data_IF_855359816647
#
_entry.id   IF_855359816647
#
_cell.length_a   1.000
_cell.length_b   1.000
_cell.length_c   1.000
_cell.angle_alpha   90.00
_cell.angle_beta   90.00
_cell.angle_gamma   90.00
#
_symmetry.space_group_name_H-M   'P 1'
#
loop_
_entity.id
_entity.type
_entity.pdbx_description
1 polymer ?
#
# COMPACT_ATOMS: atom_id res chain seq x y z
N UNK A 1 -35.77 -7.09 -7.22
CA UNK A 1 -34.92 -7.17 -7.61
C UNK A 1 -33.29 -6.60 -7.34
N UNK A 2 -32.64 -7.32 -6.23
CA UNK A 2 -31.33 -7.13 -6.05
C UNK A 2 -30.52 -6.32 -7.52
N UNK A 3 -29.79 -5.33 -7.36
CA UNK A 3 -28.93 -4.41 -8.24
C UNK A 3 -28.28 -5.44 -8.38
N UNK A 4 -27.85 -6.59 -8.97
CA UNK A 4 -26.16 -7.21 -9.13
C UNK A 4 -25.16 -6.23 -9.07
N UNK A 5 -24.25 -6.19 -8.28
CA UNK A 5 -23.17 -5.45 -7.80
C UNK A 5 -22.83 -5.63 -9.01
N UNK A 6 -22.12 -4.25 -10.08
CA UNK A 6 -21.35 -4.83 -11.13
C UNK A 6 -20.03 -4.54 -10.53
N UNK A 7 -18.94 -5.71 -10.58
CA UNK A 7 -17.82 -5.78 -9.91
C UNK A 7 -17.15 -4.32 -10.02
N UNK A 8 -16.44 -3.91 -9.01
CA UNK A 8 -15.62 -2.67 -8.93
C UNK A 8 -14.68 -2.94 -10.27
N UNK A 9 -13.94 -4.01 -10.19
CA UNK A 9 -12.55 -4.04 -11.27
C UNK A 9 -13.00 -5.23 -11.53
N UNK A 10 -13.69 -5.11 -12.90
CA UNK A 10 -14.08 -6.48 -13.88
C UNK A 10 -13.10 -6.27 -14.61
N UNK A 11 -12.00 -7.23 -14.01
CA UNK A 11 -11.01 -7.80 -14.92
C UNK A 11 -11.38 -8.78 -15.95
N UNK A 12 -12.10 -9.92 -15.46
CA UNK A 12 -12.52 -10.47 -16.50
C UNK A 12 -12.12 -11.35 -17.47
N UNK A 13 -11.19 -12.35 -16.90
CA UNK A 13 -9.82 -12.90 -17.46
C UNK A 13 -10.54 -14.50 -16.90
N UNK A 14 -10.48 -15.13 -18.24
CA UNK A 14 -11.44 -16.70 -18.31
C UNK A 14 -10.36 -17.70 -18.54
N UNK A 15 -9.13 -17.59 -19.65
CA UNK A 15 -8.06 -18.26 -20.01
C UNK A 15 -6.52 -17.63 -20.36
N UNK A 16 -5.65 -18.50 -19.96
CA UNK A 16 -4.14 -18.15 -20.58
C UNK A 16 -3.97 -17.32 -21.65
N UNK A 17 -4.61 -17.97 -22.80
CA UNK A 17 -4.67 -17.06 -24.25
C UNK A 17 -5.36 -15.81 -24.05
N UNK A 18 -6.61 -15.21 -23.11
CA UNK A 18 -6.95 -14.60 -23.10
C UNK A 18 -6.06 -13.22 -22.50
N UNK A 19 -5.60 -14.07 -21.03
CA UNK A 19 -4.55 -13.68 -20.78
C UNK A 19 -3.47 -13.19 -21.52
N UNK A 20 -2.73 -14.28 -22.14
CA UNK A 20 -1.51 -13.43 -23.17
C UNK A 20 -2.15 -12.22 -24.14
N UNK A 21 -3.33 -12.28 -24.66
CA UNK A 21 -3.68 -11.47 -25.72
C UNK A 21 -3.58 -9.85 -24.67
N UNK A 22 -4.14 -10.02 -23.76
CA UNK A 22 -4.23 -8.72 -22.99
C UNK A 22 -2.49 -8.15 -22.68
N UNK A 23 -2.10 -9.08 -22.14
CA UNK A 23 -0.57 -8.67 -21.85
C UNK A 23 0.60 -8.51 -22.88
N UNK A 24 0.38 -9.13 -24.28
CA UNK A 24 1.40 -8.74 -25.28
C UNK A 24 1.02 -7.44 -25.90
N UNK A 25 2.19 -7.21 -26.93
CA UNK A 25 2.24 -5.73 -26.85
C UNK A 25 3.63 -5.93 -28.27
N UNK A 26 4.04 -4.88 -29.52
CA UNK A 26 4.72 -5.06 -30.06
C UNK A 26 5.93 -5.26 -30.15
N UNK A 27 6.58 -5.43 -29.06
CA UNK A 27 7.28 -6.55 -28.28
C UNK A 27 7.90 -7.79 -27.76
N UNK A 28 6.18 -8.55 -27.46
CA UNK A 28 6.26 -9.69 -27.41
C UNK A 28 4.72 -9.93 -28.13
N UNK A 29 4.84 -11.35 -28.72
CA UNK A 29 3.62 -11.70 -28.96
C UNK A 29 2.43 -12.04 -28.72
N UNK A 30 1.83 -13.00 -28.83
CA UNK A 30 0.55 -13.56 -27.69
C UNK A 30 1.09 -14.88 -27.35
N UNK A 31 2.04 -15.41 -28.68
CA UNK A 31 2.47 -16.99 -28.55
C UNK A 31 3.63 -16.93 -27.14
N UNK A 32 4.50 -15.57 -27.58
CA UNK A 32 5.73 -15.19 -26.40
C UNK A 32 4.88 -15.69 -25.23
N UNK A 33 3.80 -14.48 -25.01
CA UNK A 33 3.07 -14.50 -23.91
C UNK A 33 2.24 -15.28 -23.12
N UNK A 34 1.90 -16.35 -24.20
CA UNK A 34 1.49 -17.26 -23.64
C UNK A 34 2.42 -18.31 -23.21
N UNK A 35 3.95 -18.81 -24.05
CA UNK A 35 4.80 -19.65 -23.30
C UNK A 35 5.36 -18.86 -21.86
N UNK A 36 5.45 -17.43 -22.04
CA UNK A 36 5.47 -16.91 -20.50
C UNK A 36 5.25 -17.53 -19.37
N UNK A 37 3.79 -17.29 -19.97
CA UNK A 37 2.92 -17.33 -18.60
C UNK A 37 3.06 -19.10 -18.09
N UNK A 38 3.50 -20.10 -19.05
CA UNK A 38 2.92 -21.35 -18.44
C UNK A 38 4.45 -22.10 -18.29
N UNK A 39 5.44 -21.15 -18.53
CA UNK A 39 7.06 -21.50 -17.91
C UNK A 39 7.00 -20.69 -16.45
N UNK A 40 6.36 -19.52 -16.10
CA UNK A 40 6.20 -19.13 -14.58
C UNK A 40 5.26 -19.77 -13.96
N UNK A 41 3.97 -20.63 -14.43
CA UNK A 41 3.18 -21.83 -13.86
C UNK A 41 4.25 -22.95 -13.22
N UNK A 42 4.77 -23.18 -14.48
CA UNK A 42 5.33 -24.81 -13.80
C UNK A 42 6.96 -24.43 -12.85
N UNK A 43 7.62 -23.37 -12.92
CA UNK A 43 8.68 -23.15 -12.38
C UNK A 43 8.36 -21.84 -11.37
N UNK A 44 7.18 -22.00 -10.77
CA UNK A 44 7.47 -20.31 -9.71
C UNK A 44 7.78 -20.18 -8.63
N UNK A 45 8.25 -21.24 -7.46
CA UNK A 45 9.09 -21.15 -6.59
C UNK A 45 10.80 -21.02 -7.30
N UNK A 46 11.34 -21.00 -8.70
CA UNK A 46 12.62 -20.74 -8.73
C UNK A 46 12.51 -19.40 -9.34
N UNK A 47 11.47 -19.17 -9.48
CA UNK A 47 11.53 -17.75 -9.53
C UNK A 47 11.73 -16.23 -8.96
N UNK A 48 11.61 -16.60 -7.68
CA UNK A 48 12.06 -15.54 -6.61
C UNK A 48 13.00 -16.15 -5.71
N UNK A 49 13.16 -14.87 -5.15
CA UNK A 49 13.46 -15.25 -3.75
C UNK A 49 13.89 -14.25 -2.53
N UNK A 50 14.31 -14.06 -1.49
CA UNK A 50 14.02 -13.46 0.09
C UNK A 50 15.01 -12.40 -0.42
N UNK A 51 14.54 -10.90 -0.09
CA UNK A 51 15.63 -10.18 -0.29
C UNK A 51 16.17 -9.27 1.41
N UNK A 52 17.18 -10.40 1.80
CA UNK A 52 17.66 -10.21 3.00
C UNK A 52 18.03 -8.70 3.30
N UNK A 53 18.62 -8.26 2.74
CA UNK A 53 18.96 -6.60 3.01
C UNK A 53 17.81 -5.76 3.40
N UNK A 54 16.50 -5.84 3.12
CA UNK A 54 14.85 -5.34 3.17
C UNK A 54 14.21 -5.99 3.83
N UNK A 55 14.33 -7.23 4.28
CA UNK A 55 13.69 -7.90 5.24
C UNK A 55 14.24 -7.89 6.68
N UNK A 56 13.34 -8.31 7.62
CA UNK A 56 13.53 -8.35 8.94
C UNK A 56 12.98 -9.39 9.65
N UNK A 57 13.92 -10.19 9.66
CA UNK A 57 13.94 -11.94 10.25
C UNK A 57 13.45 -11.89 11.82
N UNK A 58 13.98 -10.87 12.68
CA UNK A 58 13.55 -10.68 13.95
C UNK A 58 11.96 -10.33 13.50
N UNK A 59 11.45 -9.73 12.79
CA UNK A 59 9.92 -9.62 13.06
C UNK A 59 9.07 -10.20 12.19
N UNK A 60 9.96 -11.53 11.63
CA UNK A 60 9.41 -12.54 10.33
C UNK A 60 8.53 -12.05 9.24
N UNK A 61 9.36 -10.78 8.82
CA UNK A 61 8.85 -9.75 7.79
C UNK A 61 9.82 -10.17 6.84
N UNK A 62 9.22 -10.44 5.59
CA UNK A 62 10.38 -11.02 4.71
C UNK A 62 9.60 -10.37 3.26
N UNK A 63 10.74 -9.36 2.72
CA UNK A 63 10.50 -9.66 1.64
C UNK A 63 11.12 -10.02 0.63
N UNK A 64 10.26 -10.00 -0.99
CA UNK A 64 10.60 -10.86 -2.05
C UNK A 64 10.88 -10.53 -3.07
N UNK A 65 11.99 -11.10 -4.19
CA UNK A 65 11.99 -10.54 -5.26
C UNK A 65 12.25 -11.41 -6.19
N UNK A 66 11.63 -10.98 -7.26
CA UNK A 66 11.50 -11.49 -8.31
C UNK A 66 11.93 -10.70 -9.91
N UNK A 67 13.02 -9.72 -9.47
CA UNK A 67 13.57 -8.78 -10.20
C UNK A 67 14.79 -9.53 -11.48
N UNK A 68 14.46 -9.30 -12.92
CA UNK A 68 15.64 -10.05 -13.53
C UNK A 68 14.77 -11.70 -13.78
N UNK A 69 13.73 -11.89 -13.37
CA UNK A 69 13.23 -13.56 -13.29
C UNK A 69 12.25 -13.59 -14.44
N UNK A 70 11.73 -14.36 -15.04
CA UNK A 70 10.27 -14.66 -15.66
C UNK A 70 9.03 -14.58 -15.00
N UNK A 71 9.22 -14.25 -13.62
CA UNK A 71 7.70 -14.40 -12.90
C UNK A 71 7.72 -12.74 -12.95
N UNK A 72 9.49 -12.06 -12.93
CA UNK A 72 8.99 -10.47 -12.00
C UNK A 72 8.84 -9.73 -13.40
N UNK A 73 9.13 -9.91 -14.87
CA UNK A 73 8.09 -9.59 -16.54
C UNK A 73 6.56 -10.04 -15.89
N UNK A 74 6.51 -11.47 -15.98
CA UNK A 74 4.50 -11.70 -15.85
C UNK A 74 4.54 -10.29 -15.34
N UNK A 75 4.55 -10.18 -14.09
CA UNK A 75 4.02 -9.76 -12.79
C UNK A 75 4.22 -8.03 -13.08
N UNK A 76 5.32 -7.73 -14.04
CA UNK A 76 5.53 -5.99 -14.44
C UNK A 76 3.89 -6.09 -15.32
N UNK A 77 3.81 -6.63 -16.55
CA UNK A 77 2.98 -6.95 -17.63
C UNK A 77 1.97 -6.65 -16.80
N UNK A 78 1.01 -7.79 -15.82
CA UNK A 78 0.12 -7.84 -15.44
C UNK A 78 -0.32 -6.34 -14.99
N UNK A 79 0.49 -5.90 -13.93
CA UNK A 79 0.29 -4.89 -13.11
C UNK A 79 0.39 -3.68 -14.53
N UNK A 80 1.44 -3.32 -15.21
CA UNK A 80 0.80 -2.21 -16.12
C UNK A 80 -0.48 -2.43 -17.29
N UNK A 81 -0.55 -3.50 -17.62
CA UNK A 81 -1.58 -3.92 -18.63
C UNK A 81 -2.58 -4.22 -18.82
N UNK A 82 -2.71 -4.84 -17.20
CA UNK A 82 -4.07 -5.31 -17.16
C UNK A 82 -4.47 -4.60 -15.86
N UNK A 83 -3.79 -4.32 -14.87
CA UNK A 83 -4.21 -3.72 -13.31
C UNK A 83 -3.94 -2.48 -14.01
N UNK A 84 -3.41 -1.65 -14.57
CA UNK A 84 -2.81 0.05 -14.03
C UNK A 84 -4.22 0.71 -14.61
N UNK A 85 -4.91 -0.19 -16.42
CA UNK A 85 -5.72 0.91 -16.99
C UNK A 85 -7.39 0.93 -15.82
N UNK A 86 -7.76 -0.12 -14.81
CA UNK A 86 -8.54 0.20 -13.23
C UNK A 86 -8.26 1.35 -12.80
N UNK A 87 -7.34 1.69 -12.51
CA UNK A 87 -6.46 2.90 -11.39
C UNK A 87 -7.89 3.93 -11.63
N UNK A 88 -8.44 4.60 -12.74
CA UNK A 88 -10.03 5.16 -12.77
C UNK A 88 -11.07 4.95 -11.79
N UNK A 89 -11.01 3.61 -11.72
CA UNK A 89 -12.26 2.93 -10.90
C UNK A 89 -11.85 3.27 -9.57
N UNK A 90 -10.77 3.69 -8.91
CA UNK A 90 -10.50 3.93 -7.42
C UNK A 90 -11.01 4.87 -6.85
N UNK A 91 -11.61 5.42 -5.73
CA UNK A 91 -11.67 6.76 -4.78
C UNK A 91 -10.40 7.66 -5.56
N UNK A 92 -11.18 8.75 -5.44
CA UNK A 92 -9.47 9.52 -5.75
C UNK A 92 -8.85 9.49 -4.29
N UNK A 93 -8.89 9.44 -3.22
CA UNK A 93 -8.80 8.59 -1.88
C UNK A 93 -7.62 7.78 -1.59
N UNK A 94 -7.85 7.09 -2.72
CA UNK A 94 -6.79 5.55 -2.72
C UNK A 94 -5.71 6.45 -3.01
N UNK A 95 -4.31 5.99 -2.87
CA UNK A 95 -2.97 6.89 -3.33
C UNK A 95 -2.03 5.95 -3.53
N UNK A 96 -2.39 4.71 -2.78
CA UNK A 96 -1.03 3.58 -2.83
C UNK A 96 -0.91 2.05 -3.72
N UNK A 97 -0.12 2.47 -4.30
CA UNK A 97 -0.29 0.94 -5.73
C UNK A 97 -0.73 1.79 -6.69
N UNK A 98 -1.11 3.02 -7.19
CA UNK A 98 -2.18 3.84 -8.24
C UNK A 98 -1.29 4.59 -9.29
N UNK A 99 -1.39 4.10 -10.23
CA UNK A 99 -0.38 5.00 -11.13
C UNK A 99 -0.37 6.52 -11.32
N UNK A 100 0.81 7.52 -10.98
CA UNK A 100 0.27 8.89 -11.07
C UNK A 100 0.61 9.02 -9.82
N UNK A 101 0.03 8.30 -8.68
CA UNK A 101 0.02 9.02 -7.72
C UNK A 101 0.87 8.45 -6.36
N UNK A 102 1.24 9.36 -5.45
CA UNK A 102 2.23 9.36 -4.44
C UNK A 102 2.12 9.55 -3.21
N UNK A 103 3.30 9.82 -2.09
CA UNK A 103 2.78 10.22 -0.60
C UNK A 103 2.91 11.71 -1.08
N UNK A 104 3.51 12.59 -1.20
CA UNK A 104 2.83 13.83 -1.88
C UNK A 104 1.56 14.33 -1.69
N UNK A 105 1.03 13.31 -3.14
CA UNK A 105 -0.15 13.50 -3.64
C UNK A 105 -1.52 13.16 -2.50
N UNK A 106 -1.03 11.95 -1.83
CA UNK A 106 -1.60 11.72 -0.69
C UNK A 106 -1.46 12.31 0.17
N UNK A 107 -0.77 12.87 1.08
CA UNK A 107 -0.58 14.20 2.01
C UNK A 107 -0.79 15.11 1.65
N UNK A 108 -1.10 16.10 0.45
CA UNK A 108 -2.20 17.07 -0.18
C UNK A 108 -2.86 17.00 -0.04
N UNK A 109 -3.84 15.60 -0.09
CA UNK A 109 -4.92 15.46 -0.04
C UNK A 109 -5.49 15.47 1.86
N UNK A 110 -4.68 15.54 2.35
CA UNK A 110 -5.19 15.59 3.78
C UNK A 110 -5.14 17.35 4.11
N UNK A 111 -4.58 18.10 3.50
CA UNK A 111 -4.62 19.95 3.87
C UNK A 111 -6.11 20.03 4.02
N UNK A 112 -7.20 19.67 3.36
CA UNK A 112 -8.45 20.46 2.81
C UNK A 112 -8.40 21.40 2.89
N UNK A 113 -9.46 22.19 2.65
CA UNK A 113 -9.85 23.99 2.55
C UNK A 113 -10.30 24.15 3.99
N UNK A 114 -10.38 23.98 5.11
CA UNK A 114 -10.23 24.78 6.10
C UNK A 114 -9.21 24.20 7.13
N UNK A 115 -9.05 25.21 7.75
CA UNK A 115 -7.49 25.36 8.82
C UNK A 115 -7.56 24.69 10.02
N UNK A 116 -6.29 24.77 11.08
CA UNK A 116 -6.46 24.49 12.72
C UNK A 116 -6.63 22.80 12.35
N UNK A 117 -6.31 21.76 11.63
CA UNK A 117 -6.62 20.59 11.40
C UNK A 117 -5.83 19.65 12.23
N UNK A 118 -6.95 18.69 12.85
CA UNK A 118 -6.14 17.42 13.60
C UNK A 118 -6.29 16.13 12.73
N UNK A 119 -5.00 15.11 12.99
CA UNK A 119 -4.81 14.07 11.99
C UNK A 119 -4.70 13.05 13.23
N UNK A 120 -5.40 11.98 12.42
CA UNK A 120 -5.55 10.80 12.82
C UNK A 120 -4.65 10.05 11.78
N UNK A 121 -3.56 9.17 12.63
CA UNK A 121 -2.74 7.73 11.84
C UNK A 121 -2.87 7.00 12.09
N UNK A 122 -3.40 5.79 11.31
CA UNK A 122 -3.50 4.44 11.80
C UNK A 122 -2.74 3.74 10.70
N UNK A 123 -2.07 2.75 10.99
CA UNK A 123 -0.87 1.80 10.55
C UNK A 123 -1.91 0.35 10.28
N UNK A 124 -1.80 -0.20 9.45
CA UNK A 124 -2.11 -1.72 9.32
C UNK A 124 -1.21 -2.43 9.50
N UNK A 125 -0.81 -3.20 10.55
CA UNK A 125 -0.05 -4.21 10.87
C UNK A 125 -0.08 -5.20 9.74
N UNK A 126 1.51 -5.67 9.36
CA UNK A 126 1.50 -6.39 8.65
C UNK A 126 0.59 -6.61 7.24
N UNK A 127 0.45 -5.06 6.96
CA UNK A 127 -0.45 -5.57 5.76
C UNK A 127 -0.84 -6.61 4.67
N UNK A 128 0.37 -6.56 3.92
CA UNK A 128 0.69 -7.89 3.10
C UNK A 128 0.45 -9.33 3.51
N UNK A 129 0.85 -9.56 4.75
CA UNK A 129 0.52 -10.47 5.17
C UNK A 129 -0.41 -10.86 5.60
N UNK A 130 -1.31 -10.17 5.92
CA UNK A 130 -2.82 -10.22 6.31
C UNK A 130 -3.47 -10.68 4.58
N UNK A 131 -3.30 -10.07 3.39
CA UNK A 131 -4.03 -10.81 2.52
C UNK A 131 -3.61 -12.49 2.00
N UNK A 132 -4.21 -13.22 2.67
CA UNK A 132 -3.92 -14.58 2.23
C UNK A 132 -4.08 -15.25 0.89
N UNK A 133 -3.94 -16.29 0.52
CA UNK A 133 -3.94 -16.77 -0.78
C UNK A 133 -5.52 -16.78 -0.87
N UNK A 134 -6.69 -17.32 -0.02
CA UNK A 134 -7.73 -17.25 -0.15
C UNK A 134 -8.77 -15.93 -0.16
N UNK A 135 -8.18 -14.89 0.42
CA UNK A 135 -8.75 -13.17 0.12
C UNK A 135 -8.17 -13.23 -1.54
N UNK A 136 -6.96 -13.87 -1.64
CA UNK A 136 -6.58 -13.24 -3.10
C UNK A 136 -7.25 -13.75 -4.32
N UNK A 137 -7.50 -14.74 -4.02
CA UNK A 137 -8.29 -16.10 -5.26
C UNK A 137 -9.68 -15.12 -4.94
N UNK A 138 -10.57 -14.97 -3.86
CA UNK A 138 -11.98 -14.95 -3.55
C UNK A 138 -12.08 -12.97 -4.44
N UNK A 139 -10.78 -12.48 -4.38
CA UNK A 139 -10.86 -11.15 -5.14
C UNK A 139 -11.20 -11.56 -6.75
N UNK A 140 -10.11 -12.30 -7.23
CA UNK A 140 -10.16 -12.39 -8.74
C UNK A 140 -11.35 -13.01 -9.21
N UNK A 141 -11.74 -14.23 -8.36
CA UNK A 141 -13.10 -14.98 -8.91
C UNK A 141 -14.15 -14.30 -8.76
N UNK A 142 -14.71 -13.65 -7.02
CA UNK A 142 -16.10 -13.26 -7.29
C UNK A 142 -16.15 -11.88 -7.39
N UNK A 143 -15.29 -10.75 -7.04
CA UNK A 143 -15.07 -9.62 -7.48
C UNK A 143 -14.72 -8.99 -8.55
N UNK A 144 -13.45 -9.79 -9.24
CA UNK A 144 -13.12 -9.13 -11.00
C UNK A 144 -13.28 -9.95 -12.01
N UNK A 145 -14.52 -11.48 -11.68
CA UNK A 145 -15.26 -11.60 -12.67
C UNK A 145 -14.00 -12.73 -13.59
N UNK A 146 -13.02 -13.35 -12.53
CA UNK A 146 -12.35 -14.05 -13.18
C UNK A 146 -12.37 -15.54 -13.77
N UNK A 147 -12.59 -16.84 -13.89
CA UNK A 147 -12.52 -18.08 -14.28
C UNK A 147 -11.77 -18.44 -13.26
N UNK A 148 -12.23 -19.26 -12.53
CA UNK A 148 -11.71 -20.42 -11.09
C UNK A 148 -10.42 -20.87 -11.35
N UNK A 149 -10.07 -20.75 -12.45
CA UNK A 149 -8.47 -21.61 -12.64
C UNK A 149 -7.85 -20.47 -12.97
N UNK A 150 -8.28 -19.38 -13.38
CA UNK A 150 -7.36 -18.03 -13.56
C UNK A 150 -7.12 -17.31 -12.21
N UNK A 151 -8.01 -17.40 -11.29
CA UNK A 151 -8.12 -17.11 -10.14
C UNK A 151 -7.07 -17.57 -9.17
N UNK A 152 -7.32 -19.06 -9.64
CA UNK A 152 -5.97 -19.85 -8.44
C UNK A 152 -4.84 -19.17 -9.81
N UNK A 153 -4.19 -19.52 -10.82
CA UNK A 153 -3.39 -18.74 -11.62
C UNK A 153 -2.67 -17.60 -10.88
N UNK A 154 -4.02 -16.62 -10.97
CA UNK A 154 -3.32 -15.36 -10.24
C UNK A 154 -2.74 -15.20 -8.30
N UNK A 155 -3.59 -15.82 -8.23
CA UNK A 155 -3.49 -16.34 -6.46
C UNK A 155 -2.31 -16.57 -6.15
N UNK A 156 -1.71 -17.62 -7.21
CA UNK A 156 -0.34 -18.29 -7.06
C UNK A 156 0.69 -17.54 -7.36
N UNK A 157 0.87 -16.64 -8.26
CA UNK A 157 1.74 -16.16 -8.66
C UNK A 157 1.99 -14.82 -7.56
N UNK A 158 1.03 -14.75 -7.27
CA UNK A 158 0.93 -13.45 -6.42
C UNK A 158 1.34 -13.82 -4.73
N UNK A 159 1.01 -14.94 -4.54
CA UNK A 159 1.17 -15.32 -3.09
C UNK A 159 2.33 -16.04 -2.64
N UNK A 160 2.87 -16.18 -1.98
CA UNK A 160 4.37 -16.91 -1.36
C UNK A 160 3.97 -17.86 0.27
N UNK A 161 4.68 -18.65 0.72
CA UNK A 161 4.84 -19.27 2.11
C UNK A 161 5.15 -17.97 2.66
N UNK A 162 4.41 -17.83 3.90
CA UNK A 162 4.59 -17.01 5.07
C UNK A 162 5.99 -17.28 5.91
N UNK A 163 6.98 -16.41 6.04
CA UNK A 163 8.41 -16.83 6.93
C UNK A 163 9.31 -17.15 5.80
N UNK A 164 10.35 -17.22 5.69
CA UNK A 164 11.42 -17.51 5.30
C UNK A 164 11.41 -18.54 3.55
N UNK A 165 11.94 -18.13 3.02
CA UNK A 165 11.68 -19.41 1.75
C UNK A 165 12.54 -20.56 1.87
N UNK A 166 11.93 -21.59 1.54
CA UNK A 166 12.19 -23.01 2.36
C UNK A 166 11.67 -23.26 3.61
N UNK A 167 11.06 -22.50 3.99
CA UNK A 167 10.57 -23.08 5.57
C UNK A 167 9.25 -23.80 5.34
N UNK A 168 8.90 -24.96 5.87
CA UNK A 168 7.74 -25.54 5.96
C UNK A 168 6.52 -25.09 6.36
N UNK A 169 5.76 -24.41 5.76
CA UNK A 169 4.28 -23.12 6.21
C UNK A 169 3.50 -23.51 4.94
N UNK A 170 2.24 -23.93 5.46
CA UNK A 170 1.21 -24.30 4.50
C UNK A 170 0.51 -22.54 4.13
N UNK A 171 0.39 -21.51 4.86
CA UNK A 171 -0.16 -20.41 5.13
C UNK A 171 0.94 -19.75 3.81
N UNK A 172 -0.32 -19.44 2.53
CA UNK A 172 0.47 -18.67 1.24
C UNK A 172 -0.24 -17.11 1.83
N UNK A 173 0.69 -15.85 1.18
CA UNK A 173 0.11 -14.55 1.51
C UNK A 173 0.21 -13.75 0.66
N UNK A 174 0.20 -12.93 -0.08
CA UNK A 174 0.38 -11.73 -1.08
C UNK A 174 2.04 -11.27 -0.47
N UNK A 175 2.67 -11.29 -1.62
CA UNK A 175 4.29 -11.46 -1.71
C UNK A 175 4.53 -9.94 -1.54
N UNK A 176 5.19 -9.51 -0.25
CA UNK A 176 5.86 -8.28 -0.08
C UNK A 176 7.33 -8.28 -1.04
N UNK A 177 6.99 -7.14 -1.89
CA UNK A 177 8.15 -6.55 -2.95
C UNK A 177 8.12 -7.12 -4.28
N UNK A 178 6.32 -7.71 -4.38
CA UNK A 178 6.16 -8.14 -6.09
C UNK A 178 5.40 -6.94 -6.53
N UNK A 179 5.60 -6.79 -7.56
CA UNK A 179 4.62 -5.32 -8.34
C UNK A 179 3.56 -5.04 -8.72
N UNK A 180 2.74 -6.33 -8.41
CA UNK A 180 1.30 -6.64 -8.46
C UNK A 180 0.87 -6.16 -6.77
N UNK A 181 1.59 -6.42 -5.73
CA UNK A 181 1.33 -6.72 -4.32
C UNK A 181 0.74 -5.33 -3.66
N UNK A 182 0.98 -4.07 -4.20
CA UNK A 182 0.61 -2.83 -3.39
C UNK A 182 -0.84 -2.26 -3.66
N UNK A 183 -1.30 -3.03 -5.17
CA UNK A 183 -2.28 -3.15 -5.69
C UNK A 183 -3.32 -3.92 -5.54
N UNK A 184 -3.13 -5.09 -5.25
CA UNK A 184 -3.51 -6.04 -4.85
C UNK A 184 -3.82 -5.93 -3.28
N UNK A 185 -3.42 -6.05 -2.30
CA UNK A 185 -3.56 -5.12 -0.87
C UNK A 185 -4.29 -4.18 -0.76
N UNK A 186 -4.95 -2.80 -1.79
CA UNK A 186 -5.52 -2.33 -1.92
C UNK A 186 -7.11 -2.60 -2.17
N UNK A 187 -7.16 -3.02 -3.46
CA UNK A 187 -8.03 -4.35 -4.10
C UNK A 187 -9.08 -4.97 -3.19
N UNK A 188 -8.50 -5.88 -2.59
CA UNK A 188 -8.88 -7.24 -1.73
C UNK A 188 -9.84 -6.65 -0.49
N UNK A 189 -9.44 -5.12 -0.12
CA UNK A 189 -9.83 -4.48 1.04
C UNK A 189 -10.36 -2.78 0.89
N UNK A 190 -10.66 -3.08 -0.81
CA UNK A 190 -11.49 -1.73 -0.93
C UNK A 190 -12.76 -1.60 -0.43
N UNK A 191 -13.55 -2.32 -0.34
CA UNK A 191 -15.13 -2.24 0.62
C UNK A 191 -14.58 -1.49 1.72
N UNK A 192 -13.94 -2.48 2.62
CA UNK A 192 -14.02 -2.01 4.19
C UNK A 192 -12.96 -0.32 4.06
N UNK A 193 -12.43 -0.38 3.05
CA UNK A 193 -11.44 1.53 2.83
C UNK A 193 -12.74 2.61 2.48
N UNK A 194 -13.35 2.04 1.87
CA UNK A 194 -14.90 2.63 1.13
C UNK A 194 -15.63 3.19 2.57
N UNK A 195 -15.99 2.01 3.59
CA UNK A 195 -16.66 2.08 4.48
C UNK A 195 -16.04 3.07 5.66
N UNK A 196 -15.22 2.85 6.10
CA UNK A 196 -14.15 3.94 6.38
C UNK A 196 -13.91 5.15 6.05
N UNK A 197 -14.32 5.54 4.66
CA UNK A 197 -14.09 6.56 4.41
C UNK A 197 -15.46 7.03 4.66
N UNK A 198 -16.96 6.87 4.50
CA UNK A 198 -18.13 6.80 4.49
C UNK A 198 -18.32 7.20 6.24
N UNK A 199 -17.95 6.45 7.21
CA UNK A 199 -18.08 6.16 8.51
C UNK A 199 -17.54 7.51 8.90
N UNK A 200 -16.23 8.01 8.47
CA UNK A 200 -15.04 9.15 9.45
C UNK A 200 -15.74 10.06 8.70
N UNK A 201 -16.63 10.41 7.26
CA UNK A 201 -17.36 11.50 7.05
C UNK A 201 -18.31 11.78 7.71
N UNK A 202 -19.41 10.79 8.06
CA UNK A 202 -20.64 10.77 9.03
C UNK A 202 -20.05 11.34 10.39
N UNK A 203 -19.33 10.93 11.33
CA UNK A 203 -18.57 10.98 11.85
C UNK A 203 -17.90 12.73 12.38
N UNK A 204 -17.34 13.12 11.36
CA UNK A 204 -16.84 14.26 10.96
C UNK A 204 -17.71 15.18 10.24
N UNK A 205 -18.82 14.95 10.09
CA UNK A 205 -19.52 16.52 9.47
C UNK A 205 -19.53 17.33 9.66
N UNK A 206 -19.31 18.20 8.97
CA UNK A 206 -19.21 20.04 9.46
C UNK A 206 -17.32 20.55 9.45
N UNK A 207 -16.95 19.48 9.71
CA UNK A 207 -15.27 19.76 10.19
C UNK A 207 -14.32 19.65 8.92
N UNK A 208 -14.53 19.45 7.84
CA UNK A 208 -14.21 19.59 6.14
C UNK A 208 -13.04 17.57 6.28
N UNK A 209 -13.94 16.29 6.90
CA UNK A 209 -13.08 15.71 7.04
C UNK A 209 -12.61 15.19 5.73
N UNK A 210 -10.99 14.42 5.61
CA UNK A 210 -10.05 14.46 4.75
C UNK A 210 -9.56 13.00 4.80
N UNK A 211 -9.91 11.93 3.90
CA UNK A 211 -9.12 10.62 4.59
C UNK A 211 -8.05 10.41 3.11
N UNK A 212 -6.93 9.86 3.69
CA UNK A 212 -6.32 9.16 2.21
C UNK A 212 -5.73 7.57 2.90
N UNK A 213 -5.64 7.03 2.14
CA UNK A 213 -5.28 5.59 2.38
C UNK A 213 -3.94 5.51 1.22
N UNK A 214 -3.02 5.07 1.29
CA UNK A 214 -1.42 4.78 1.40
C UNK A 214 -1.06 3.25 1.53
N UNK A 215 -1.06 2.32 0.66
CA UNK A 215 -1.08 0.97 1.60
C UNK A 215 -1.59 0.60 2.66
N UNK A 216 -0.65 0.58 3.93
CA UNK A 216 -0.68 0.12 4.62
C UNK A 216 -1.22 1.59 6.04
N UNK A 217 -0.76 2.57 5.40
CA UNK A 217 -1.25 3.97 6.18
C UNK A 217 -2.24 4.42 5.73
N UNK A 218 -3.29 5.03 6.94
CA UNK A 218 -4.27 5.59 6.80
C UNK A 218 -4.35 6.89 7.45
N UNK A 219 -4.59 8.35 6.93
CA UNK A 219 -4.24 9.48 7.61
C UNK A 219 -6.04 9.82 7.30
N UNK A 220 -6.52 10.10 8.75
CA UNK A 220 -8.03 11.24 8.68
C UNK A 220 -7.52 12.44 9.12
N UNK A 221 -8.06 13.82 8.68
CA UNK A 221 -7.67 14.37 8.56
C UNK A 221 -9.42 15.70 8.85
N UNK A 222 -9.58 16.29 10.14
CA UNK A 222 -10.39 17.39 10.05
C UNK A 222 -10.26 18.94 10.79
N UNK A 223 -10.82 19.62 10.47
CA UNK A 223 -10.49 21.26 10.73
C UNK A 223 -11.34 21.46 11.87
N UNK A 224 -10.90 21.90 13.18
CA UNK A 224 -11.55 22.56 14.46
C UNK A 224 -12.02 20.94 15.30
N UNK A 225 -11.60 20.21 15.10
CA UNK A 225 -12.35 18.93 15.62
C UNK A 225 -11.95 18.80 17.18
N UNK A 226 -12.25 17.86 18.02
CA UNK A 226 -11.53 17.88 19.49
C UNK A 226 -11.18 16.55 19.21
N UNK A 227 -10.52 16.05 20.24
CA UNK A 227 -9.70 14.59 20.21
C UNK A 227 -11.00 13.55 20.16
N UNK A 228 -12.17 14.01 21.20
CA UNK A 228 -13.29 13.04 20.99
C UNK A 228 -13.37 12.44 19.91
N UNK A 229 -14.16 13.46 19.07
CA UNK A 229 -14.39 13.02 17.89
C UNK A 229 -13.70 12.49 17.13
N UNK A 230 -12.05 12.83 17.08
CA UNK A 230 -11.03 11.89 16.29
C UNK A 230 -10.93 10.17 16.90
N UNK A 231 -10.85 10.25 18.27
CA UNK A 231 -11.27 8.79 18.94
C UNK A 231 -12.42 8.09 18.60
N UNK A 232 -13.22 8.53 18.27
CA UNK A 232 -14.81 7.87 18.05
C UNK A 232 -13.91 7.65 16.66
N UNK A 233 -14.16 8.35 15.64
CA UNK A 233 -13.63 7.73 14.57
C UNK A 233 -12.22 6.69 14.32
N UNK A 234 -11.33 6.71 15.37
CA UNK A 234 -10.59 5.75 15.07
C UNK A 234 -11.46 4.51 15.89
N UNK A 235 -12.21 4.30 16.70
CA UNK A 235 -12.77 2.94 17.01
C UNK A 235 -13.82 2.38 16.55
N UNK A 236 -14.49 3.56 14.89
CA UNK A 236 -15.06 3.18 14.11
C UNK A 236 -14.67 2.56 13.23
N UNK A 237 -13.40 2.73 12.94
CA UNK A 237 -12.75 2.59 12.19
C UNK A 237 -11.92 0.95 12.29
N UNK A 238 -11.95 0.88 13.92
CA UNK A 238 -10.88 -0.41 14.16
C UNK A 238 -12.27 -1.54 14.29
N UNK A 239 -13.40 -1.11 14.45
CA UNK A 239 -14.66 -1.90 14.92
C UNK A 239 -14.71 -2.99 12.92
N UNK A 240 -14.96 -1.39 12.28
CA UNK A 240 -15.02 -1.96 10.85
C UNK A 240 -13.84 -3.18 10.42
N UNK A 241 -12.55 -3.20 10.89
CA UNK A 241 -11.45 -3.84 10.77
C UNK A 241 -11.54 -5.27 11.28
N UNK A 242 -12.08 -4.62 12.47
CA UNK A 242 -12.40 -6.23 13.30
C UNK A 242 -13.25 -7.20 12.28
N UNK A 243 -14.55 -6.60 12.43
CA UNK A 243 -16.04 -7.48 11.92
C UNK A 243 -16.00 -7.93 10.79
N UNK A 244 -14.76 -7.39 9.65
CA UNK A 244 -14.94 -7.78 8.45
C UNK A 244 -14.93 -9.63 8.09
N UNK A 245 -15.23 -10.38 9.05
CA UNK A 245 -15.38 -11.55 8.90
C UNK A 245 -14.30 -12.28 8.77
N UNK A 246 -14.13 -13.27 7.60
CA UNK A 246 -12.37 -14.45 7.45
C UNK A 246 -11.75 -13.05 7.25
N UNK A 247 -11.75 -11.92 6.67
CA UNK A 247 -10.83 -10.69 5.95
C UNK A 247 -10.39 -9.91 6.82
N UNK A 248 -10.67 -10.10 8.25
CA UNK A 248 -10.46 -9.14 9.53
C UNK A 248 -8.68 -8.29 9.20
N UNK A 249 -8.86 -6.97 9.44
CA UNK A 249 -7.57 -6.70 9.32
C UNK A 249 -6.89 -5.62 10.85
N UNK A 250 -5.79 -6.49 11.09
CA UNK A 250 -5.71 -5.88 12.53
C UNK A 250 -4.17 -4.22 12.41
N UNK A 251 -4.82 -3.60 13.11
CA UNK A 251 -3.81 -2.19 13.18
C UNK A 251 -2.72 -2.54 14.40
N UNK A 252 -1.59 -1.74 13.74
CA UNK A 252 -0.32 -1.54 14.53
C UNK A 252 -0.68 -0.76 15.48
N UNK A 253 -1.82 -0.69 16.60
CA UNK A 253 -2.23 0.11 17.88
C UNK A 253 -0.92 1.07 17.96
N UNK A 254 0.41 0.69 18.20
CA UNK A 254 1.73 1.14 18.95
C UNK A 254 2.01 2.48 17.72
N UNK A 255 1.55 2.39 16.69
CA UNK A 255 1.52 3.38 15.99
C UNK A 255 0.35 4.05 15.34
N UNK A 256 -0.43 4.39 15.98
CA UNK A 256 -1.95 4.81 16.19
C UNK A 256 -1.96 6.05 16.58
N UNK A 257 -2.12 7.26 16.32
CA UNK A 257 -2.09 7.98 17.28
C UNK A 257 -2.66 9.70 16.70
N UNK A 258 -2.83 10.59 17.50
CA UNK A 258 -3.77 12.04 16.81
C UNK A 258 -2.44 13.01 17.52
N UNK A 259 -2.52 13.80 16.34
CA UNK A 259 -1.84 14.84 16.29
C UNK A 259 -2.84 15.97 15.93
N UNK A 260 -2.63 16.93 16.93
CA UNK A 260 -3.28 18.59 17.11
C UNK A 260 -2.86 18.99 15.95
N UNK A 261 -3.33 20.41 16.04
CA UNK A 261 -2.64 22.10 15.00
C UNK A 261 -1.83 22.24 16.18
N UNK A 262 -1.42 22.02 16.85
CA UNK A 262 -0.83 22.84 18.35
C UNK A 262 0.43 21.97 17.80
N UNK A 263 0.50 20.67 17.25
CA UNK A 263 1.79 19.47 17.23
C UNK A 263 1.78 18.70 18.93
N UNK A 264 0.47 18.73 19.34
CA UNK A 264 0.43 17.95 21.08
C UNK A 264 -0.14 16.61 19.84
N UNK A 265 0.35 15.19 20.47
CA UNK A 265 0.66 14.30 20.08
C UNK A 265 -0.24 13.35 21.37
N UNK A 266 -1.53 12.31 20.91
CA UNK A 266 -2.08 12.19 21.75
C UNK A 266 -2.05 10.44 21.64
N UNK A 267 -2.49 9.50 22.29
CA UNK A 267 -2.54 7.81 21.84
C UNK A 267 -4.28 7.86 21.50
N UNK A 268 -4.48 6.46 21.14
CA UNK A 268 -5.53 6.53 20.64
C UNK A 268 -6.50 6.40 21.90
N UNK A 269 -6.42 6.74 22.82
CA UNK A 269 -7.73 6.80 23.82
C UNK A 269 -7.64 8.22 24.08
N UNK A 270 -7.09 9.15 23.82
CA UNK A 270 -6.61 11.00 23.53
C UNK A 270 -5.73 11.35 25.08
N UNK A 271 -4.88 10.35 25.53
CA UNK A 271 -4.47 10.45 26.44
C UNK A 271 -2.39 11.22 25.93
N UNK A 272 -2.61 12.05 26.34
CA UNK A 272 -1.27 13.02 26.26
C UNK A 272 0.01 12.18 25.55
N UNK A 273 0.93 12.14 25.12
CA UNK A 273 2.30 11.58 24.86
C UNK A 273 3.25 12.56 24.96
N UNK A 274 3.78 13.42 24.16
CA UNK A 274 4.49 14.29 23.46
C UNK A 274 4.23 15.19 22.65
N UNK A 275 5.06 16.40 22.38
CA UNK A 275 5.00 17.22 21.49
C UNK A 275 5.71 16.13 20.24
N UNK A 276 4.53 16.23 19.24
CA UNK A 276 4.90 15.61 17.82
C UNK A 276 4.32 16.34 16.62
N UNK A 277 4.80 15.69 15.52
CA UNK A 277 4.78 16.71 14.20
C UNK A 277 3.54 16.29 13.55
N UNK A 278 2.95 17.29 12.71
CA UNK A 278 1.75 17.22 12.03
C UNK A 278 2.61 16.62 10.40
N UNK A 279 3.03 15.16 10.53
CA UNK A 279 3.40 14.78 9.75
C UNK A 279 2.91 13.07 9.43
N UNK A 280 2.88 13.02 7.91
CA UNK A 280 2.51 11.79 7.27
C UNK A 280 2.85 11.52 6.13
N UNK A 281 3.53 10.42 5.73
CA UNK A 281 3.99 9.62 4.89
C UNK A 281 5.48 10.18 4.31
N UNK A 282 6.47 10.53 6.17
CA UNK A 282 7.66 11.54 5.15
C UNK A 282 7.45 12.90 4.66
N UNK A 283 6.21 13.27 5.17
CA UNK A 283 5.84 14.74 4.49
C UNK A 283 5.14 15.37 5.67
N UNK A 284 5.54 16.75 6.20
CA UNK A 284 5.05 17.63 7.53
C UNK A 284 3.62 17.95 6.37
N UNK A 285 2.53 18.54 7.27
CA UNK A 285 1.64 19.10 6.74
C UNK A 285 1.26 21.00 7.15
N UNK A 286 1.79 21.31 6.20
CA UNK A 286 1.51 22.70 6.48
C UNK A 286 0.47 23.53 6.32
N UNK A 287 0.15 24.48 6.46
CA UNK A 287 -1.03 25.32 6.12
C UNK A 287 -1.96 25.41 4.28
N UNK A 288 -1.14 25.26 3.78
CA UNK A 288 -1.32 24.97 1.94
C UNK A 288 -0.66 24.47 0.87
N UNK A 289 0.56 23.50 1.74
CA UNK A 289 1.38 22.73 1.33
C UNK A 289 2.35 22.00 1.84
N UNK A 290 2.79 21.01 1.52
CA UNK A 290 3.87 19.89 1.95
C UNK A 290 4.75 20.29 2.14
N UNK A 291 5.42 19.87 3.03
CA UNK A 291 7.15 19.92 3.03
C UNK A 291 8.16 18.48 3.33
N UNK A 292 9.17 18.18 3.08
CA UNK A 292 9.87 17.18 3.61
C UNK A 292 9.89 16.61 5.03
N UNK A 293 9.52 15.41 5.62
CA UNK A 293 8.90 15.42 6.98
C UNK A 293 10.47 15.47 7.73
N UNK A 294 10.58 15.59 8.78
CA UNK A 294 11.57 15.79 9.85
C UNK A 294 12.82 14.61 9.78
N UNK A 295 12.04 13.11 9.82
CA UNK A 295 12.91 12.24 9.57
C UNK A 295 13.32 11.84 8.55
N UNK A 296 13.00 12.71 7.10
CA UNK A 296 13.69 12.46 5.63
C UNK A 296 14.84 13.50 6.10
N UNK A 297 14.42 14.70 6.47
CA UNK A 297 15.80 15.52 6.45
C UNK A 297 16.43 15.14 7.31
N UNK A 298 16.67 14.67 8.99
CA UNK A 298 17.45 13.75 9.74
C UNK A 298 18.39 12.99 9.02
N UNK A 299 17.35 12.17 8.24
CA UNK A 299 18.03 10.56 7.55
C UNK A 299 19.50 11.22 6.19
N UNK A 300 18.89 12.43 5.40
CA UNK A 300 19.51 13.19 4.88
C UNK A 300 20.90 14.09 5.43
N UNK A 301 21.02 14.62 6.37
CA UNK A 301 22.13 15.17 7.36
C UNK A 301 22.69 13.78 7.94
N UNK A 302 22.39 13.01 8.65
CA UNK A 302 22.80 11.60 8.70
C UNK A 302 24.09 10.62 7.52
N UNK A 303 23.08 10.99 6.54
CA UNK A 303 23.85 10.23 5.03
C UNK A 303 25.14 11.30 4.83
N UNK A 304 24.59 12.64 4.62
CA UNK A 304 25.81 13.40 4.62
C UNK A 304 26.87 13.14 5.41
N UNK A 305 26.97 13.68 6.61
CA UNK A 305 28.08 12.95 7.27
C UNK A 305 29.08 11.58 7.59
N UNK A 306 28.07 10.91 7.06
CA UNK A 306 28.27 8.91 6.79
C UNK A 306 29.51 9.39 5.40
N UNK A 307 29.04 9.76 4.67
CA UNK A 307 29.87 10.03 3.29
C UNK A 307 31.25 10.77 3.86
N UNK A 308 31.80 11.18 4.63
CA UNK A 308 33.25 11.67 4.92
C UNK A 308 33.74 10.53 5.25
N UNK A 309 33.61 9.87 6.11
CA UNK A 309 34.21 8.53 6.28
C UNK A 309 34.03 7.24 5.76
N UNK A 310 33.13 7.01 4.63
CA UNK A 310 32.89 5.68 4.00
C UNK A 310 33.76 6.32 2.23
N UNK A 311 34.56 4.76 1.86
CA UNK A 311 35.12 4.57 0.69
C UNK A 311 34.28 3.76 -0.22
N UNK A 312 34.98 3.68 -1.11
CA UNK A 312 34.62 2.35 -2.15
C UNK A 312 33.08 2.66 -2.84
N UNK A 313 32.29 1.26 -2.58
CA UNK A 313 31.16 0.26 -2.89
C UNK A 313 30.40 1.04 -2.29
N UNK A 314 30.30 1.29 -0.63
CA UNK A 314 29.70 2.10 0.22
C UNK A 314 29.84 3.28 0.52
N UNK A 315 30.59 4.00 -0.44
CA UNK A 315 30.58 5.57 -0.86
C UNK A 315 29.60 5.41 -1.65
N UNK A 316 29.86 5.06 -2.52
CA UNK A 316 28.25 4.93 -3.81
C UNK A 316 27.49 5.01 -3.45
N UNK A 317 27.06 3.50 -2.66
CA UNK A 317 25.79 3.81 -1.78
C UNK A 317 25.17 4.62 -1.12
N UNK A 318 25.87 5.39 -0.07
CA UNK A 318 25.99 6.48 0.14
C UNK A 318 25.01 7.59 -0.50
N UNK A 319 26.01 8.38 -1.57
CA UNK A 319 26.02 8.91 -2.56
C UNK A 319 24.60 8.82 -3.55
N UNK A 320 24.30 7.70 -3.55
CA UNK A 320 22.80 7.32 -4.51
C UNK A 320 21.63 7.86 -3.37
N UNK A 321 21.79 7.03 -2.10
CA UNK A 321 20.73 7.75 -1.28
C UNK A 321 20.55 8.79 -0.68
N UNK A 322 21.59 9.68 -0.65
CA UNK A 322 21.77 11.56 -0.66
C UNK A 322 20.72 11.66 -2.26
N UNK A 323 21.07 11.14 -3.68
CA UNK A 323 20.91 12.46 -4.66
C UNK A 323 19.18 11.56 -4.12
N UNK A 324 18.84 10.56 -4.32
CA UNK A 324 17.43 10.10 -4.28
C UNK A 324 16.81 11.09 -3.29
N UNK A 325 17.03 11.32 -1.83
CA UNK A 325 16.51 12.26 -1.21
C UNK A 325 16.51 13.32 -1.57
N UNK A 326 17.45 14.15 -1.84
CA UNK A 326 17.58 15.51 -2.63
C UNK A 326 16.55 15.47 -3.63
N UNK A 327 16.08 14.60 -4.68
CA UNK A 327 15.33 14.81 -5.65
C UNK A 327 13.71 14.62 -5.02
N UNK A 328 13.75 13.65 -4.07
CA UNK A 328 12.57 13.53 -3.17
C UNK A 328 12.31 15.02 -2.61
N UNK A 329 13.17 15.82 -1.55
CA UNK A 329 12.81 17.14 -1.13
C UNK A 329 12.34 18.07 -2.08
N UNK A 330 13.12 18.13 -3.89
CA UNK A 330 13.37 18.98 -4.16
C UNK A 330 11.81 18.90 -4.96
N UNK A 331 11.11 17.55 -5.15
CA UNK A 331 10.05 17.18 -5.47
C UNK A 331 8.78 17.44 -4.55
N UNK A 332 8.89 17.40 -3.03
CA UNK A 332 7.96 17.77 -2.27
C UNK A 332 7.80 19.61 -2.17
N UNK A 333 8.87 20.62 -2.54
CA UNK A 333 8.56 21.74 -2.43
C UNK A 333 7.99 22.07 -3.48
N UNK A 334 8.30 21.17 -5.13
CA UNK A 334 7.95 22.06 -6.18
C UNK A 334 6.66 21.60 -6.45
#
# INVERSE_FOLDING_TARGET
MKKKDNPLIPINIRSKNELAKRISNKYLSVKDALTLINEVKNNFDDLWKDNLKDSKPEENKWVRNAKGTKLGTLLSLINKRLFAPYDDYLPCNIFGGVSGKNTKSATLHLLGNKRKRTLLKMDLHRFFEQNDYEKVLDFFHKKAGCSLSMSHFFATICCVPLGQKGTMGTKRVLARGFSTSPRLAIWCNLQIFKQIDRKSRSILKGFDPRVSFYVDDIGITASRVNLKEMTDVFHCAKSLLDDSGNYRLELNTKKCFIVDYLNNMYDINGEYIEKGHFEHLGNELMRNYVTPGIKTMSKLRSDKARLKTLSGQKRKRCLNSIKARKRYIYYTKN
#
